data_IF_208499845024
#
_entry.id   IF_208499845024
#
_cell.length_a   1.000
_cell.length_b   1.000
_cell.length_c   1.000
_cell.angle_alpha   90.00
_cell.angle_beta   90.00
_cell.angle_gamma   90.00
#
_symmetry.space_group_name_H-M   'P 1'
#
loop_
_entity.id
_entity.type
_entity.pdbx_description
1 polymer ?
#
# COMPACT_ATOMS: atom_id res chain seq x y z
N UNK A 1 -2.69 61.70 0.24
CA UNK A 1 -3.72 61.00 -0.07
C UNK A 1 -3.28 59.78 0.09
N UNK A 2 -4.51 58.41 0.61
CA UNK A 2 -4.34 57.54 1.28
C UNK A 2 -3.84 56.09 0.28
N UNK A 3 -3.81 55.13 1.05
CA UNK A 3 -2.67 54.18 1.00
C UNK A 3 -3.89 53.08 0.24
N UNK A 4 -3.41 51.81 -0.48
CA UNK A 4 -4.51 50.81 -0.54
C UNK A 4 -5.39 50.61 -1.54
N UNK A 5 -5.45 48.90 -1.92
CA UNK A 5 -5.24 47.73 -1.83
C UNK A 5 -4.48 46.87 -2.72
N UNK A 6 -3.84 45.66 -2.32
CA UNK A 6 -3.66 44.77 -3.05
C UNK A 6 -4.38 43.77 -2.56
N UNK A 7 -5.60 43.51 -3.48
CA UNK A 7 -6.48 42.27 -3.40
C UNK A 7 -6.09 40.88 -4.20
N UNK A 8 -5.13 40.64 -3.15
CA UNK A 8 -5.17 39.00 -3.14
C UNK A 8 -6.17 38.61 -2.36
N UNK A 9 -7.44 38.01 -3.40
CA UNK A 9 -8.36 37.26 -2.18
C UNK A 9 -8.02 36.08 -1.86
N UNK A 10 -7.69 35.72 -0.76
CA UNK A 10 -7.78 34.40 0.07
C UNK A 10 -8.93 33.78 -0.27
N UNK A 11 -9.07 32.15 -0.69
CA UNK A 11 -10.27 31.62 -1.10
C UNK A 11 -10.55 31.23 0.51
N UNK A 12 -12.13 31.47 0.64
CA UNK A 12 -12.94 31.53 1.93
C UNK A 12 -12.40 30.34 2.53
N UNK A 13 -11.82 30.24 4.05
CA UNK A 13 -11.32 29.02 4.63
C UNK A 13 -12.64 27.83 4.60
N UNK A 14 -13.30 26.75 4.29
CA UNK A 14 -14.19 26.37 4.34
C UNK A 14 -13.91 26.25 5.82
N UNK A 15 -15.58 26.21 6.56
CA UNK A 15 -15.81 25.88 7.49
C UNK A 15 -15.81 24.06 7.62
N UNK A 16 -14.60 24.05 8.42
CA UNK A 16 -14.54 22.57 8.94
C UNK A 16 -15.54 21.68 8.75
N UNK A 17 -16.51 21.68 9.82
CA UNK A 17 -17.99 20.74 9.86
C UNK A 17 -18.01 20.72 7.90
N UNK A 18 -18.67 21.79 7.81
CA UNK A 18 -19.23 21.44 6.12
C UNK A 18 -18.16 20.46 5.38
N UNK A 19 -16.68 20.62 5.55
CA UNK A 19 -15.31 19.89 4.64
C UNK A 19 -15.59 19.00 4.61
N UNK A 20 -15.73 18.15 6.12
CA UNK A 20 -15.74 16.97 6.59
C UNK A 20 -17.17 16.10 6.31
N UNK A 21 -17.66 16.88 5.86
CA UNK A 21 -18.92 16.20 5.57
C UNK A 21 -19.30 16.12 3.79
N UNK A 22 -18.23 16.96 2.81
CA UNK A 22 -18.21 17.56 1.73
C UNK A 22 -18.32 15.69 1.00
N UNK A 23 -19.18 15.39 -0.12
CA UNK A 23 -19.48 14.44 -0.83
C UNK A 23 -18.44 13.17 -1.20
N UNK A 24 -16.99 14.41 -1.59
CA UNK A 24 -16.14 13.48 -1.96
C UNK A 24 -15.19 12.44 -0.95
N UNK A 25 -15.87 12.48 0.22
CA UNK A 25 -15.51 11.74 1.15
C UNK A 25 -15.96 10.47 1.69
N UNK A 26 -17.34 10.19 0.66
CA UNK A 26 -18.05 8.89 0.48
C UNK A 26 -18.24 8.77 -0.66
N UNK A 27 -18.93 7.02 -0.68
CA UNK A 27 -18.79 6.18 -1.76
C UNK A 27 -20.20 6.90 -2.32
N UNK A 28 -20.72 6.97 -3.86
CA UNK A 28 -19.40 6.49 -4.24
C UNK A 28 -18.75 7.75 -4.97
N UNK A 29 -18.60 8.84 -5.01
CA UNK A 29 -17.41 10.58 -5.17
C UNK A 29 -15.94 9.72 -4.86
N UNK A 30 -16.21 9.20 -3.76
CA UNK A 30 -14.49 9.23 -3.09
C UNK A 30 -13.79 7.89 -4.23
N UNK A 31 -14.10 7.26 -4.98
CA UNK A 31 -13.56 6.54 -5.57
C UNK A 31 -13.59 6.74 -7.04
N UNK A 32 -13.94 7.73 -7.48
CA UNK A 32 -13.70 8.54 -8.77
C UNK A 32 -12.96 9.55 -8.33
N UNK A 33 -12.54 9.97 -7.14
CA UNK A 33 -11.77 11.36 -6.88
C UNK A 33 -10.22 10.95 -7.77
N UNK A 34 -9.63 12.04 -7.76
CA UNK A 34 -8.54 12.07 -8.16
C UNK A 34 -7.39 12.65 -7.20
N UNK A 35 -6.30 12.16 -7.54
CA UNK A 35 -5.09 12.83 -6.52
C UNK A 35 -5.17 14.19 -6.17
N UNK A 36 -5.34 15.09 -7.42
CA UNK A 36 -5.16 16.93 -7.49
C UNK A 36 -6.75 17.23 -6.42
N UNK A 37 -7.88 16.22 -6.66
CA UNK A 37 -9.28 16.83 -6.06
C UNK A 37 -8.44 16.51 -4.49
N UNK A 38 -8.37 15.72 -4.08
CA UNK A 38 -7.54 15.25 -2.64
C UNK A 38 -6.88 15.93 -2.36
N UNK A 39 -5.50 16.65 -2.85
CA UNK A 39 -4.75 17.23 -2.82
C UNK A 39 -4.95 18.83 -2.57
N UNK A 40 -5.65 19.39 -3.64
CA UNK A 40 -6.39 20.55 -3.42
C UNK A 40 -6.64 20.74 -1.65
N UNK A 41 -7.06 20.35 -0.76
CA UNK A 41 -7.09 20.52 0.81
C UNK A 41 -6.36 19.66 0.96
N UNK A 42 -5.65 18.52 0.91
CA UNK A 42 -4.76 17.89 2.16
C UNK A 42 -3.51 17.86 1.53
N UNK A 43 -2.91 19.00 0.68
CA UNK A 43 -1.91 19.16 0.18
C UNK A 43 -0.56 18.99 1.47
N UNK A 44 -0.94 19.23 2.66
CA UNK A 44 0.08 19.13 3.89
C UNK A 44 0.75 18.07 4.12
N UNK A 45 0.30 16.60 3.57
CA UNK A 45 0.77 15.48 3.71
C UNK A 45 2.12 15.35 2.82
N UNK A 46 2.22 16.01 1.81
CA UNK A 46 3.22 16.29 1.18
C UNK A 46 4.38 16.65 1.47
N UNK A 47 3.93 17.17 2.62
CA UNK A 47 5.45 18.15 3.22
C UNK A 47 5.30 18.27 4.43
N UNK A 48 4.66 17.14 5.22
CA UNK A 48 4.70 16.84 6.48
C UNK A 48 6.27 16.31 6.57
N UNK A 49 6.89 16.58 7.59
CA UNK A 49 8.10 15.73 8.16
C UNK A 49 8.04 15.60 9.68
N UNK A 50 8.71 14.23 9.83
CA UNK A 50 9.08 13.87 11.28
C UNK A 50 9.68 15.12 12.18
N UNK A 51 9.64 14.95 13.12
CA UNK A 51 10.41 16.13 13.72
C UNK A 51 11.89 15.66 14.19
N UNK A 52 12.78 16.65 13.83
CA UNK A 52 14.02 16.01 14.30
C UNK A 52 14.49 15.31 15.43
N UNK A 53 13.82 15.82 16.47
CA UNK A 53 13.86 15.31 18.12
C UNK A 53 12.66 14.94 18.61
N UNK A 54 12.21 13.81 19.16
CA UNK A 54 11.21 13.38 19.95
C UNK A 54 10.85 14.49 20.79
N UNK A 55 9.53 14.45 21.81
CA UNK A 55 9.49 14.96 22.92
C UNK A 55 10.11 14.66 23.81
N UNK A 56 10.35 13.10 23.81
CA UNK A 56 11.44 12.43 25.38
C UNK A 56 12.90 12.53 24.62
N UNK A 57 13.49 13.22 23.53
CA UNK A 57 14.58 13.95 23.69
C UNK A 57 15.65 13.10 22.31
N UNK A 58 14.74 12.35 21.84
CA UNK A 58 15.31 11.25 20.87
C UNK A 58 15.97 11.96 19.70
N UNK A 59 17.16 11.74 18.92
CA UNK A 59 16.73 12.45 17.64
C UNK A 59 16.52 11.25 16.62
N UNK A 60 16.13 11.85 15.67
CA UNK A 60 15.27 10.84 14.35
C UNK A 60 16.28 10.15 13.47
N UNK A 61 18.06 10.86 13.78
CA UNK A 61 18.69 10.47 12.71
C UNK A 61 19.67 9.39 14.00
N UNK A 62 19.08 9.04 15.05
CA UNK A 62 19.82 7.94 16.01
C UNK A 62 18.63 6.95 15.81
N UNK A 63 17.54 7.20 15.35
CA UNK A 63 16.61 5.63 15.38
C UNK A 63 16.35 5.21 14.16
N UNK A 64 16.37 4.11 13.88
CA UNK A 64 15.98 2.54 12.82
C UNK A 64 15.38 2.48 13.04
N UNK A 65 13.43 2.66 12.24
CA UNK A 65 12.66 1.74 11.86
C UNK A 65 13.07 0.19 11.63
N UNK A 66 12.56 -1.00 12.03
CA UNK A 66 12.65 -2.10 11.41
C UNK A 66 12.84 -2.52 10.15
N UNK A 67 11.83 -1.64 9.65
CA UNK A 67 11.23 -1.81 8.30
C UNK A 67 12.84 -0.96 7.23
N UNK A 68 13.40 -0.89 7.87
CA UNK A 68 14.79 0.07 7.08
C UNK A 68 16.07 -0.76 7.46
N UNK A 69 15.78 -2.03 7.35
CA UNK A 69 16.38 -2.95 7.47
C UNK A 69 17.18 -3.48 6.29
N UNK A 70 16.75 -3.16 4.93
CA UNK A 70 16.79 -3.68 3.59
C UNK A 70 17.59 -2.54 3.12
N UNK A 71 18.00 -2.87 1.77
CA UNK A 71 18.78 -2.03 0.97
C UNK A 71 17.84 -0.99 0.07
N UNK A 72 16.69 -1.15 0.06
CA UNK A 72 15.21 -0.53 -1.09
C UNK A 72 14.55 0.43 0.11
N UNK A 73 15.49 0.91 1.31
CA UNK A 73 15.24 1.85 2.27
C UNK A 73 16.69 2.86 2.34
N UNK A 74 16.62 4.07 1.42
CA UNK A 74 17.31 4.42 1.70
C UNK A 74 16.69 6.23 2.69
N UNK A 75 17.72 7.23 3.28
CA UNK A 75 17.54 8.63 3.53
C UNK A 75 17.13 8.48 5.00
N UNK A 76 16.85 9.80 5.17
CA UNK A 76 16.33 10.22 6.66
C UNK A 76 15.47 9.58 7.21
N UNK A 77 14.69 9.26 8.62
CA UNK A 77 13.36 9.51 8.61
C UNK A 77 12.27 10.39 7.92
N UNK A 78 11.46 9.65 7.09
CA UNK A 78 10.29 10.70 6.56
C UNK A 78 8.74 9.76 6.68
N UNK A 79 7.84 11.46 6.38
CA UNK A 79 6.36 10.68 6.62
C UNK A 79 5.81 9.65 6.10
N UNK A 80 4.77 8.62 6.65
CA UNK A 80 3.91 7.74 5.87
C UNK A 80 3.94 8.16 4.99
N UNK A 81 3.12 9.31 4.52
CA UNK A 81 2.86 9.45 2.58
C UNK A 81 3.94 9.51 2.51
N UNK A 82 5.19 10.38 2.25
CA UNK A 82 6.16 10.61 2.02
C UNK A 82 7.12 9.57 1.26
N UNK A 83 7.06 8.11 2.55
CA UNK A 83 7.33 7.07 1.75
C UNK A 83 6.34 5.86 0.78
N UNK A 84 5.24 6.14 0.71
CA UNK A 84 4.61 5.54 0.14
C UNK A 84 3.89 6.63 -1.57
N UNK A 85 4.48 7.51 -1.84
CA UNK A 85 4.39 8.83 -3.05
C UNK A 85 5.56 9.19 -3.34
N UNK A 86 6.53 9.62 -2.51
CA UNK A 86 7.45 10.21 -3.06
C UNK A 86 9.12 9.86 -2.86
N UNK A 87 9.25 9.11 -2.11
CA UNK A 87 9.99 7.82 -1.92
C UNK A 87 10.80 7.46 -3.30
N UNK A 88 11.83 7.65 -3.23
CA UNK A 88 12.51 6.87 -4.85
C UNK A 88 12.09 5.36 -4.94
N UNK A 89 11.97 4.50 -4.48
CA UNK A 89 11.75 3.27 -4.65
C UNK A 89 9.79 3.43 -4.42
N UNK A 90 8.87 3.96 -3.90
CA UNK A 90 7.95 4.32 -4.29
C UNK A 90 7.18 5.07 -5.72
N UNK A 91 7.96 5.92 -6.26
CA UNK A 91 8.05 6.64 -7.27
C UNK A 91 8.45 5.13 -8.63
N UNK A 92 9.19 4.45 -8.39
CA UNK A 92 9.78 4.09 -9.37
C UNK A 92 8.69 2.48 -9.35
N UNK A 93 8.28 1.51 -8.20
CA UNK A 93 7.58 0.90 -8.54
C UNK A 93 6.20 0.76 -7.88
N UNK A 94 5.52 1.98 -7.56
CA UNK A 94 4.16 1.85 -6.79
C UNK A 94 3.30 2.66 -7.49
N UNK A 95 2.19 2.74 -7.70
CA UNK A 95 1.25 3.55 -8.80
C UNK A 95 -0.17 3.57 -7.63
N UNK A 96 0.50 4.23 -6.33
CA UNK A 96 -1.15 4.57 -5.43
C UNK A 96 -1.46 5.90 -5.61
N UNK A 97 -2.23 5.95 -5.42
CA UNK A 97 -3.21 7.17 -5.37
C UNK A 97 -3.88 7.22 -3.67
N UNK A 98 -4.41 7.92 -3.52
CA UNK A 98 -5.16 8.76 -2.92
C UNK A 98 -6.19 7.70 -2.11
N UNK A 99 -7.27 7.30 -3.29
CA UNK A 99 -8.33 6.31 -3.24
C UNK A 99 -8.15 5.08 -2.86
N UNK A 100 -6.65 4.82 -3.07
CA UNK A 100 -6.25 3.15 -2.68
C UNK A 100 -6.13 3.18 -1.35
N UNK A 101 -5.91 4.07 -0.64
CA UNK A 101 -6.18 3.62 1.33
C UNK A 101 -7.17 4.65 1.49
N UNK A 102 -7.60 5.61 0.49
CA UNK A 102 -8.49 5.99 1.33
C UNK A 102 -10.19 6.01 0.51
N UNK A 103 -10.94 5.26 1.05
CA UNK A 103 -11.83 4.24 0.22
C UNK A 103 -12.89 4.35 0.66
N UNK A 104 -12.82 6.17 1.50
CA UNK A 104 -14.36 6.59 2.74
C UNK A 104 -14.84 5.33 3.69
N UNK A 105 -16.15 6.08 3.84
CA UNK A 105 -17.13 5.24 4.72
C UNK A 105 -18.37 5.43 4.82
N UNK A 106 -19.25 4.71 4.66
CA UNK A 106 -20.32 5.28 4.79
C UNK A 106 -20.59 5.88 6.21
N UNK A 107 -20.84 7.03 6.55
CA UNK A 107 -21.79 7.77 7.67
C UNK A 107 -23.26 6.96 8.37
N UNK A 108 -23.84 6.09 7.98
CA UNK A 108 -25.07 5.34 8.73
C UNK A 108 -24.25 4.08 8.93
N UNK A 109 -23.32 3.86 8.18
CA UNK A 109 -22.70 2.19 8.93
C UNK A 109 -22.64 2.07 10.55
N UNK A 110 -23.25 1.38 11.46
CA UNK A 110 -22.80 1.36 12.67
C UNK A 110 -22.44 0.34 12.94
N UNK A 111 -22.12 0.23 14.34
CA UNK A 111 -21.64 -1.30 14.37
C UNK A 111 -22.86 -1.83 15.43
N UNK A 112 -22.26 -3.49 14.93
CA UNK A 112 -22.92 -4.61 15.30
C UNK A 112 -23.88 -4.27 16.57
N UNK A 113 -24.61 -3.96 17.45
CA UNK A 113 -24.90 -3.94 19.12
C UNK A 113 -26.04 -5.25 19.07
N UNK A 114 -25.60 -5.91 20.13
CA UNK A 114 -24.61 -6.62 20.64
C UNK A 114 -23.59 -6.58 19.40
N UNK A 115 -21.81 -6.92 19.85
CA UNK A 115 -21.31 -6.83 18.94
C UNK A 115 -21.04 -8.80 18.42
N UNK A 116 -21.10 -9.05 17.11
CA UNK A 116 -20.86 -10.23 16.84
C UNK A 116 -19.14 -11.04 16.52
N UNK A 117 -19.26 -11.92 16.45
CA UNK A 117 -18.26 -12.49 15.91
C UNK A 117 -17.88 -13.02 14.34
N UNK A 118 -18.70 -12.59 13.76
CA UNK A 118 -19.05 -12.55 12.37
C UNK A 118 -18.66 -11.08 11.91
N UNK A 119 -17.67 -11.72 10.53
CA UNK A 119 -17.61 -10.26 9.98
C UNK A 119 -19.04 -9.87 9.65
N UNK A 120 -19.00 -8.11 9.75
CA UNK A 120 -20.82 -7.69 9.90
C UNK A 120 -20.72 -7.23 7.80
N UNK A 121 -19.90 -7.74 7.20
CA UNK A 121 -19.80 -7.40 5.98
C UNK A 121 -19.98 -5.77 5.53
N UNK A 122 -19.41 -4.94 6.59
CA UNK A 122 -18.96 -3.55 6.58
C UNK A 122 -17.26 -3.02 7.23
N UNK A 123 -16.77 -2.38 7.10
CA UNK A 123 -16.07 -1.69 8.07
C UNK A 123 -16.12 -0.60 8.60
N UNK A 124 -16.57 -0.49 9.78
CA UNK A 124 -16.88 0.40 11.10
C UNK A 124 -16.33 1.92 10.33
N UNK A 125 -17.11 2.69 10.23
CA UNK A 125 -16.53 4.46 9.95
C UNK A 125 -15.14 4.40 9.64
N UNK A 126 -14.05 3.36 8.85
CA UNK A 126 -12.99 3.90 8.52
C UNK A 126 -12.68 4.14 7.06
N UNK A 127 -12.26 5.39 7.28
CA UNK A 127 -12.03 5.64 5.83
C UNK A 127 -10.63 4.93 5.39
N UNK A 128 -9.88 4.09 5.58
CA UNK A 128 -9.29 3.05 5.47
C UNK A 128 -9.38 1.82 6.05
N UNK A 129 -9.38 0.68 5.21
CA UNK A 129 -9.25 -0.66 5.16
C UNK A 129 -8.35 -1.66 5.67
N UNK A 130 -7.62 -1.54 6.52
CA UNK A 130 -5.83 -1.94 6.70
C UNK A 130 -6.09 -3.45 6.00
N UNK A 131 -6.76 -4.32 5.99
CA UNK A 131 -7.26 -5.63 5.79
C UNK A 131 -7.11 -5.94 4.61
N UNK A 132 -7.21 -4.88 3.62
CA UNK A 132 -7.40 -4.27 1.94
C UNK A 132 -6.50 -3.71 1.24
N UNK A 133 -6.05 -2.82 2.10
CA UNK A 133 -4.86 -2.01 1.69
C UNK A 133 -3.38 -1.84 2.25
N UNK A 134 -3.34 -2.02 3.62
CA UNK A 134 -2.04 -1.89 4.38
C UNK A 134 -1.88 -3.34 4.25
N UNK A 135 -2.21 -4.35 4.85
CA UNK A 135 -2.09 -5.85 5.02
C UNK A 135 -1.48 -6.56 3.51
N UNK A 136 -2.08 -5.95 2.41
CA UNK A 136 -2.06 -6.42 1.16
C UNK A 136 0.08 -5.90 0.93
N UNK A 137 0.14 -4.93 1.05
CA UNK A 137 1.74 -4.50 1.28
C UNK A 137 3.10 -4.94 2.56
N UNK A 138 2.41 -5.18 3.35
CA UNK A 138 3.30 -5.15 4.87
C UNK A 138 2.54 -6.54 5.74
N UNK A 139 1.82 -7.29 5.10
CA UNK A 139 1.72 -8.97 5.04
C UNK A 139 2.85 -9.62 5.44
N UNK A 140 3.04 -10.87 6.09
CA UNK A 140 4.23 -11.78 7.07
C UNK A 140 5.04 -12.50 5.03
N UNK A 141 5.46 -12.92 5.16
CA UNK A 141 6.57 -13.58 4.24
C UNK A 141 6.00 -14.83 4.44
N UNK A 142 5.31 -15.71 3.61
CA UNK A 142 5.33 -17.21 3.57
C UNK A 142 5.47 -17.85 2.76
N UNK A 143 7.11 -18.15 3.54
CA UNK A 143 7.69 -19.07 2.92
C UNK A 143 7.25 -19.89 3.03
N UNK A 144 6.23 -20.40 3.83
CA UNK A 144 5.96 -22.61 3.58
C UNK A 144 5.02 -22.57 2.56
N UNK A 145 4.64 -21.83 1.58
CA UNK A 145 3.90 -21.79 0.41
C UNK A 145 4.73 -21.11 -0.80
N UNK A 146 5.74 -20.80 -0.32
CA UNK A 146 6.82 -20.34 -1.28
C UNK A 146 7.83 -22.07 -1.17
N UNK A 147 7.64 -22.40 -0.61
CA UNK A 147 8.57 -23.40 -0.71
C UNK A 147 10.07 -23.41 -0.05
N UNK A 148 10.39 -22.05 0.77
CA UNK A 148 11.42 -22.25 0.94
C UNK A 148 11.96 -23.01 2.84
N UNK A 149 12.37 -23.38 2.74
CA UNK A 149 13.74 -24.23 3.66
C UNK A 149 13.22 -23.39 5.25
N UNK A 150 12.64 -22.05 4.82
CA UNK A 150 12.73 -20.94 6.45
C UNK A 150 12.42 -19.75 6.05
N UNK A 151 12.49 -19.20 7.04
CA UNK A 151 12.28 -17.39 6.64
C UNK A 151 13.18 -17.14 5.29
N UNK A 152 13.24 -15.47 4.81
CA UNK A 152 14.06 -15.56 3.72
C UNK A 152 15.21 -14.76 4.43
N UNK A 153 15.02 -14.42 5.73
CA UNK A 153 16.69 -14.16 5.96
C UNK A 153 17.39 -15.26 6.30
N UNK A 154 17.09 -16.75 6.52
CA UNK A 154 17.65 -17.81 7.00
C UNK A 154 17.67 -18.21 5.53
N UNK A 155 16.96 -18.44 4.18
CA UNK A 155 17.24 -18.54 3.67
C UNK A 155 17.95 -17.84 2.36
N UNK A 156 17.47 -17.23 2.46
CA UNK A 156 18.18 -16.21 1.10
C UNK A 156 19.75 -16.21 0.54
N UNK A 157 20.92 -17.21 1.21
CA UNK A 157 21.88 -17.65 0.94
C UNK A 157 21.84 -19.27 -0.05
N UNK A 158 20.89 -19.71 0.35
CA UNK A 158 20.38 -21.05 -0.27
C UNK A 158 20.06 -20.48 -1.80
N UNK A 159 19.17 -19.84 -1.43
CA UNK A 159 18.87 -19.25 -2.54
C UNK A 159 19.67 -18.33 -3.95
N UNK A 160 20.67 -18.11 -3.82
CA UNK A 160 21.85 -17.30 -4.27
C UNK A 160 21.20 -15.34 -3.90
N UNK A 161 20.59 -15.46 -2.89
CA UNK A 161 20.06 -14.14 -2.73
C UNK A 161 19.54 -13.64 -3.99
N UNK A 162 18.12 -14.53 -5.03
CA UNK A 162 17.53 -14.12 -5.91
C UNK A 162 16.07 -14.92 -5.92
N UNK A 163 15.35 -13.88 -5.49
CA UNK A 163 13.87 -14.14 -5.44
C UNK A 163 13.66 -15.19 -7.21
N UNK A 164 14.06 -14.28 -7.98
CA UNK A 164 13.55 -14.48 -9.42
C UNK A 164 14.36 -16.19 -10.33
N UNK A 165 15.34 -16.36 -9.04
CA UNK A 165 15.90 -18.05 -9.56
C UNK A 165 14.53 -18.98 -9.47
N UNK A 166 13.36 -18.79 -8.80
CA UNK A 166 12.46 -19.32 -8.97
C UNK A 166 11.28 -18.96 -9.88
N UNK A 167 11.11 -17.86 -9.33
CA UNK A 167 10.10 -16.84 -10.13
C UNK A 167 10.43 -16.46 -11.85
N UNK A 168 11.48 -16.35 -12.35
CA UNK A 168 11.46 -16.56 -13.77
C UNK A 168 10.85 -17.46 -14.71
N UNK A 169 10.17 -19.08 -13.57
CA UNK A 169 9.56 -20.05 -14.38
C UNK A 169 8.39 -20.16 -13.55
N UNK A 170 7.61 -20.37 -12.65
CA UNK A 170 6.73 -20.18 -11.95
C UNK A 170 5.99 -19.00 -11.58
N UNK A 171 5.01 -18.79 -11.29
CA UNK A 171 4.01 -18.00 -11.07
C UNK A 171 4.18 -16.47 -12.20
N UNK A 172 4.57 -16.72 -13.32
CA UNK A 172 5.13 -15.23 -14.24
C UNK A 172 3.92 -14.76 -14.38
N UNK A 173 2.73 -14.81 -14.11
CA UNK A 173 1.50 -13.68 -14.09
C UNK A 173 1.44 -13.25 -12.90
N UNK A 174 2.32 -12.16 -12.34
CA UNK A 174 2.74 -11.08 -11.22
C UNK A 174 2.50 -9.97 -11.25
N UNK A 175 2.07 -8.92 -10.24
CA UNK A 175 1.59 -7.92 -10.18
C UNK A 175 0.64 -7.01 -11.07
N UNK A 176 -0.04 -7.81 -11.64
CA UNK A 176 -1.13 -7.20 -12.81
C UNK A 176 -1.96 -6.97 -12.18
N UNK A 177 -1.73 -5.59 -11.49
CA UNK A 177 -2.79 -4.56 -10.60
C UNK A 177 -2.52 -2.79 -11.32
N UNK A 178 -3.69 -2.06 -10.76
CA UNK A 178 -3.38 -0.78 -11.21
C UNK A 178 -2.57 -0.05 -10.32
N UNK A 179 -2.60 -0.58 -9.05
CA UNK A 179 -1.88 0.50 -7.73
C UNK A 179 0.11 -0.26 -8.52
N UNK A 180 0.17 -0.95 -8.90
CA UNK A 180 1.76 -1.15 -9.01
C UNK A 180 2.10 -1.31 -10.42
N UNK A 181 3.08 -0.89 -10.84
CA UNK A 181 3.94 -0.95 -11.86
C UNK A 181 4.67 -2.15 -11.71
N UNK A 182 4.26 -3.15 -12.36
CA UNK A 182 5.18 -4.44 -13.12
C UNK A 182 6.41 -4.63 -13.26
N UNK A 183 6.57 -3.78 -14.69
CA UNK A 183 7.80 -4.03 -15.51
C UNK A 183 9.19 -3.48 -14.42
N UNK A 184 8.60 -2.41 -13.44
CA UNK A 184 9.64 -1.66 -13.28
C UNK A 184 9.80 -2.40 -11.82
N UNK A 185 9.00 -3.17 -11.08
CA UNK A 185 8.90 -4.23 -10.13
C UNK A 185 9.98 -5.52 -10.16
N UNK A 186 9.75 -6.04 -12.10
CA UNK A 186 10.31 -7.29 -12.06
C UNK A 186 11.95 -7.02 -12.58
N UNK A 187 11.93 -5.88 -13.26
CA UNK A 187 13.09 -4.41 -13.33
C UNK A 187 14.37 -4.70 -12.33
N UNK A 188 13.75 -4.22 -11.30
CA UNK A 188 14.07 -3.67 -9.85
C UNK A 188 14.21 -5.44 -9.42
N UNK A 189 13.64 -6.09 -8.98
CA UNK A 189 13.95 -7.63 -8.31
C UNK A 189 15.10 -8.43 -9.14
N UNK A 190 15.45 -7.93 -10.25
CA UNK A 190 16.94 -9.08 -10.71
C UNK A 190 18.11 -8.59 -10.28
N UNK A 191 17.82 -6.82 -10.32
CA UNK A 191 19.39 -6.85 -9.41
C UNK A 191 19.83 -6.57 -7.69
N UNK A 192 18.28 -6.52 -7.15
CA UNK A 192 18.22 -6.81 -5.78
C UNK A 192 17.46 -7.79 -4.93
N UNK A 193 17.08 -8.97 -4.79
CA UNK A 193 16.15 -9.60 -3.63
C UNK A 193 15.58 -8.72 -2.91
N UNK A 194 15.71 -7.70 -1.72
CA UNK A 194 15.46 -6.71 -0.88
C UNK A 194 14.32 -5.89 -1.78
N UNK A 195 13.92 -5.98 -3.12
CA UNK A 195 12.86 -5.11 -3.25
C UNK A 195 11.89 -6.07 -3.58
N UNK A 196 11.74 -7.36 -3.81
CA UNK A 196 10.81 -8.94 -3.49
C UNK A 196 10.66 -9.19 -1.80
N UNK A 197 11.40 -9.15 -1.26
CA UNK A 197 11.45 -9.50 0.01
C UNK A 197 10.77 -8.41 1.12
N UNK A 198 11.41 -6.81 0.82
CA UNK A 198 10.62 -6.12 1.03
C UNK A 198 8.74 -5.61 1.25
N UNK A 199 8.00 -6.14 -0.28
CA UNK A 199 6.76 -5.80 -0.44
C UNK A 199 6.30 -7.49 -0.46
N UNK A 200 7.41 -8.49 0.20
CA UNK A 200 6.66 -10.22 0.47
C UNK A 200 7.21 -10.18 2.13
N UNK A 201 7.03 -9.79 2.50
CA UNK A 201 7.10 -9.54 4.32
C UNK A 201 8.63 -8.88 4.82
N UNK A 202 9.58 -8.33 4.05
CA UNK A 202 10.61 -7.70 5.01
C UNK A 202 10.23 -6.56 5.46
N UNK A 203 8.99 -5.75 5.22
CA UNK A 203 8.36 -4.74 5.82
C UNK A 203 7.24 -5.13 6.45
N UNK A 204 6.86 -6.47 6.57
CA UNK A 204 5.87 -6.92 7.80
C UNK A 204 5.70 -6.27 9.18
N UNK A 205 4.21 -5.56 8.59
CA UNK A 205 3.40 -5.02 10.39
C UNK A 205 2.65 -5.70 10.75
N UNK A 206 2.30 -6.85 10.07
CA UNK A 206 1.25 -7.55 10.33
C UNK A 206 1.52 -8.94 10.68
N UNK A 207 1.44 -9.84 11.43
CA UNK A 207 2.00 -10.82 12.08
C UNK A 207 1.40 -12.01 10.70
N UNK A 208 0.30 -11.92 9.91
CA UNK A 208 -0.40 -12.89 9.24
C UNK A 208 -0.04 -12.41 7.74
N UNK A 209 -0.36 -13.49 6.67
CA UNK A 209 0.15 -13.07 5.39
C UNK A 209 -1.10 -12.70 4.45
N UNK A 210 -0.95 -11.73 3.52
CA UNK A 210 -1.88 -11.54 2.93
C UNK A 210 -2.12 -12.52 1.87
N UNK A 211 -3.32 -13.16 1.53
CA UNK A 211 -3.99 -14.00 1.34
C UNK A 211 -3.91 -13.98 -0.72
N UNK A 212 -2.75 -13.11 -1.63
CA UNK A 212 -2.97 -13.19 -2.76
C UNK A 212 -3.51 -13.68 -3.64
N UNK A 213 -4.21 -13.35 -4.71
CA UNK A 213 -4.27 -14.35 -5.43
C UNK A 213 -3.68 -15.25 -6.03
N UNK A 214 -4.59 -16.23 -6.76
CA UNK A 214 -3.71 -17.68 -7.50
C UNK A 214 -3.71 -17.35 -9.21
N UNK A 215 -3.61 -15.67 -9.59
CA UNK A 215 -3.79 -16.00 -11.07
C UNK A 215 -3.10 -16.89 -11.88
N UNK A 216 -3.79 -17.69 -12.46
CA UNK A 216 -3.24 -18.70 -13.80
C UNK A 216 -1.62 -18.30 -14.51
N UNK A 217 -0.71 -19.61 -14.58
CA UNK A 217 0.37 -18.98 -15.62
C UNK A 217 0.62 -20.34 -16.22
N UNK A 218 1.29 -19.64 -16.94
CA UNK A 218 1.78 -20.86 -18.14
C UNK A 218 2.66 -22.01 -17.77
N UNK A 219 2.12 -23.38 -18.08
CA UNK A 219 2.80 -24.98 -16.67
C UNK A 219 2.22 -24.95 -15.81
N UNK A 220 1.49 -23.85 -15.51
CA UNK A 220 0.70 -24.41 -13.66
C UNK A 220 0.23 -25.69 -13.59
N UNK A 221 0.02 -26.51 -12.49
CA UNK A 221 -0.30 -27.12 -12.24
C UNK A 221 -2.00 -27.68 -12.42
N UNK A 222 -2.31 -28.67 -13.00
CA UNK A 222 -3.91 -28.80 -12.72
C UNK A 222 -4.32 -28.68 -11.21
N UNK A 223 -3.56 -29.51 -10.62
CA UNK A 223 -3.87 -29.67 -9.04
C UNK A 223 -4.19 -28.53 -8.23
N UNK A 224 -4.77 -28.25 -7.18
CA UNK A 224 -4.95 -26.97 -6.60
C UNK A 224 -4.07 -27.52 -5.22
N UNK A 225 -3.34 -26.82 -4.44
CA UNK A 225 -3.07 -27.32 -3.04
C UNK A 225 -3.94 -26.98 -2.33
N UNK A 226 -4.07 -27.77 -0.94
CA UNK A 226 -5.00 -27.45 0.11
C UNK A 226 -4.81 -26.09 0.40
N UNK A 227 -4.01 -25.52 0.74
CA UNK A 227 -3.85 -23.92 1.13
C UNK A 227 -4.19 -23.32 0.12
N UNK A 228 -4.37 -24.15 -1.26
CA UNK A 228 -4.70 -22.52 -2.49
C UNK A 228 -6.20 -23.17 -2.39
N UNK A 229 -7.14 -24.01 -1.74
CA UNK A 229 -8.52 -23.88 -2.76
C UNK A 229 -8.99 -22.78 -2.46
N UNK A 230 -9.07 -21.70 -0.96
CA UNK A 230 -9.89 -20.50 -1.22
C UNK A 230 -9.33 -19.33 -1.23
N UNK A 231 -8.19 -19.54 -2.29
CA UNK A 231 -7.90 -17.91 -3.07
C UNK A 231 -8.35 -17.87 -4.05
N UNK A 232 -8.69 -16.89 -4.50
CA UNK A 232 -9.43 -15.81 -5.49
C UNK A 232 -8.15 -16.50 -6.86
N UNK A 233 -8.49 -16.67 -7.76
CA UNK A 233 -8.22 -16.59 -8.65
C UNK A 233 -7.62 -15.87 -9.75
N UNK A 234 -8.02 -14.26 -9.40
CA UNK A 234 -8.12 -13.09 -9.82
C UNK A 234 -7.90 -12.10 -9.16
N UNK A 235 -7.14 -11.00 -9.55
CA UNK A 235 -7.48 -9.98 -8.17
C UNK A 235 -8.68 -9.43 -8.45
N UNK A 236 -8.69 -8.19 -7.34
CA UNK A 236 -9.80 -7.55 -6.77
C UNK A 236 -10.66 -6.46 -7.88
N UNK A 237 -11.47 -6.77 -8.53
CA UNK A 237 -12.14 -6.23 -9.67
C UNK A 237 -11.83 -4.88 -10.08
N UNK A 238 -11.62 -3.65 -8.74
CA UNK A 238 -10.97 -2.20 -8.90
C UNK A 238 -9.53 -1.91 -9.39
N UNK A 239 -9.09 -3.18 -8.65
CA UNK A 239 -7.56 -3.28 -9.19
C UNK A 239 -6.63 -3.74 -10.25
N UNK A 240 -7.80 -4.84 -11.44
CA UNK A 240 -7.76 -5.39 -12.55
C UNK A 240 -7.28 -4.08 -13.55
N UNK A 241 -5.86 -4.19 -14.28
CA UNK A 241 -6.10 -3.88 -15.28
C UNK A 241 -6.69 -3.65 -16.01
N UNK A 242 -7.22 -2.83 -16.68
CA UNK A 242 -8.39 -2.44 -17.37
C UNK A 242 -7.54 -2.88 -18.97
N UNK A 243 -7.92 -3.42 -19.84
CA UNK A 243 -7.20 -3.81 -20.86
C UNK A 243 -7.44 -2.34 -21.57
N UNK A 244 -6.53 -2.03 -22.08
CA UNK A 244 -6.35 -0.82 -23.41
C UNK A 244 -7.11 -1.14 -24.35
N UNK A 245 -8.49 -0.16 -24.88
CA UNK A 245 -9.26 -0.29 -25.62
C UNK A 245 -8.33 -0.32 -26.92
N UNK A 246 -8.35 -1.11 -27.76
CA UNK A 246 -7.36 -1.25 -29.21
C UNK A 246 -8.37 -0.48 -29.98
#
# INVERSE_FOLDING_TARGET
MLWGLDASAEAPQKDYERARWDPIHFPPAVHEATNEQCLACHQEILSAKPRQVSPAGVKAVDTLAWYQTLDTYEGAQESFHWRHLESPLAKKVMNLDCVFCHQGNDPREEAPVPPTAEPAGFNLRKAVDPSTTCLRCHGGNNYQVMGLPGPWPESRALMQDSCVLCHAGIRTNRHKVSYLNAAAIEEAGKTSSDTCYGCHGGRQWYRINYPYPRNPWPGMAKDVPEWAKDRATESDEPYRLKEAKK
#
